data_IF_292087495870
#
_entry.id   IF_292087495870
#
_cell.length_a   1.000
_cell.length_b   1.000
_cell.length_c   1.000
_cell.angle_alpha   90.00
_cell.angle_beta   90.00
_cell.angle_gamma   90.00
#
_symmetry.space_group_name_H-M   'P 1'
#
loop_
_entity.id
_entity.type
_entity.pdbx_description
1 polymer ?
#
# COMPACT_ATOMS: atom_id res chain seq x y z
N UNK A 1 -12.68 -8.66 3.37
CA UNK A 1 -11.74 -8.62 2.30
C UNK A 1 -11.30 -9.64 2.30
N UNK A 2 -10.93 -10.49 0.69
CA UNK A 2 -10.52 -11.07 0.64
C UNK A 2 -8.88 -11.48 0.60
N UNK A 3 -8.41 -12.49 0.67
CA UNK A 3 -6.58 -12.53 0.75
C UNK A 3 -6.12 -13.42 -0.44
N UNK A 4 -5.70 -12.91 -1.03
CA UNK A 4 -4.96 -13.92 -1.78
C UNK A 4 -3.04 -14.33 -1.06
N UNK A 5 -2.85 -14.95 -0.45
CA UNK A 5 -1.68 -15.56 0.24
C UNK A 5 -0.49 -16.58 -0.98
N UNK A 6 0.57 -15.97 -0.81
CA UNK A 6 1.80 -17.02 -1.32
C UNK A 6 2.06 -18.27 -0.07
N UNK A 7 1.78 -19.30 -0.52
CA UNK A 7 1.53 -20.35 0.67
C UNK A 7 2.01 -21.78 -0.62
N UNK A 8 3.12 -22.69 0.12
CA UNK A 8 3.73 -23.38 -0.58
C UNK A 8 3.16 -25.08 -0.41
N UNK A 9 1.58 -24.55 0.21
CA UNK A 9 0.76 -25.43 0.48
C UNK A 9 1.09 -26.77 0.85
N UNK A 10 2.44 -27.21 1.66
CA UNK A 10 3.03 -28.04 2.49
C UNK A 10 3.16 -27.93 3.73
N UNK A 11 3.69 -27.01 3.96
CA UNK A 11 4.25 -26.73 5.23
C UNK A 11 3.09 -25.70 6.10
N UNK A 12 2.02 -25.20 5.62
CA UNK A 12 1.60 -24.09 5.93
C UNK A 12 0.15 -23.81 5.59
N UNK A 13 -1.16 -23.98 6.54
CA UNK A 13 -2.46 -23.76 6.26
C UNK A 13 -2.74 -22.47 6.31
N UNK A 14 -3.11 -22.03 4.79
CA UNK A 14 -3.18 -20.85 4.45
C UNK A 14 -5.25 -20.67 4.19
N UNK A 15 -5.61 -19.88 4.95
CA UNK A 15 -6.73 -19.39 4.44
C UNK A 15 -6.82 -18.14 3.54
N UNK A 16 -7.36 -18.25 2.72
CA UNK A 16 -7.39 -18.22 1.45
C UNK A 16 -7.25 -18.81 -0.22
N UNK A 17 -7.09 -17.72 -0.91
CA UNK A 17 -6.82 -18.32 -2.66
C UNK A 17 -5.49 -18.45 -2.42
N UNK A 18 -5.22 -20.20 -2.83
CA UNK A 18 -4.11 -20.53 -3.07
C UNK A 18 -3.15 -20.63 -4.71
N UNK A 19 -2.00 -19.32 -4.47
CA UNK A 19 -1.74 -19.12 -6.40
C UNK A 19 -1.50 -20.53 -6.89
N UNK A 20 -1.28 -21.66 -6.57
CA UNK A 20 -0.77 -22.75 -7.05
C UNK A 20 -1.97 -23.49 -7.45
N UNK A 21 -2.94 -23.82 -6.28
CA UNK A 21 -3.76 -24.45 -6.58
C UNK A 21 -4.68 -23.63 -7.14
N UNK A 22 -5.00 -22.43 -7.86
CA UNK A 22 -5.50 -21.73 -8.65
C UNK A 22 -5.59 -22.47 -10.38
N UNK A 23 -4.22 -22.85 -10.46
CA UNK A 23 -3.47 -23.20 -12.01
C UNK A 23 -4.33 -24.84 -11.58
N UNK A 24 -4.29 -25.63 -10.70
CA UNK A 24 -4.63 -26.86 -10.65
C UNK A 24 -6.48 -26.74 -10.83
N UNK A 25 -6.61 -25.69 -10.30
CA UNK A 25 -8.50 -26.29 -10.88
C UNK A 25 -8.72 -25.40 -11.96
N UNK A 26 -7.92 -24.26 -12.67
CA UNK A 26 -7.94 -23.90 -14.09
C UNK A 26 -7.72 -25.02 -14.75
N UNK A 27 -6.94 -26.15 -15.27
CA UNK A 27 -6.55 -26.75 -15.88
C UNK A 27 -7.56 -28.01 -16.01
N UNK A 28 -8.55 -27.92 -14.58
CA UNK A 28 -9.24 -28.99 -14.46
C UNK A 28 -10.67 -28.20 -15.10
N UNK A 29 -10.72 -27.36 -15.99
CA UNK A 29 -11.67 -26.48 -16.49
C UNK A 29 -12.81 -25.66 -15.90
N UNK A 30 -12.44 -25.24 -14.80
CA UNK A 30 -12.78 -24.66 -13.98
C UNK A 30 -12.74 -23.06 -13.82
N UNK A 31 -13.91 -21.97 -13.90
CA UNK A 31 -13.81 -20.94 -14.80
C UNK A 31 -13.56 -19.60 -13.37
N UNK A 32 -12.60 -18.70 -13.35
CA UNK A 32 -12.56 -17.72 -12.32
C UNK A 32 -13.55 -17.68 -11.24
N UNK A 33 -14.67 -17.31 -11.46
CA UNK A 33 -15.71 -17.26 -10.97
C UNK A 33 -15.62 -18.30 -9.53
N UNK A 34 -15.70 -20.17 -10.42
CA UNK A 34 -15.86 -21.25 -9.46
C UNK A 34 -14.65 -21.36 -8.59
N UNK A 35 -13.73 -20.44 -9.56
CA UNK A 35 -12.13 -20.64 -8.60
C UNK A 35 -12.60 -19.87 -7.12
N UNK A 36 -12.90 -18.80 -6.86
CA UNK A 36 -12.99 -17.74 -6.37
C UNK A 36 -14.21 -18.53 -5.27
N UNK A 37 -14.92 -18.92 -5.71
CA UNK A 37 -16.01 -19.46 -4.59
C UNK A 37 -15.63 -20.70 -4.00
N UNK A 38 -14.57 -21.71 -4.64
CA UNK A 38 -13.81 -23.02 -4.12
C UNK A 38 -13.35 -22.10 -2.66
N UNK A 39 -12.69 -21.25 -3.05
CA UNK A 39 -11.92 -20.95 -1.36
C UNK A 39 -12.03 -19.76 -1.10
N UNK A 40 -13.62 -19.14 -1.19
CA UNK A 40 -14.02 -18.37 -0.56
C UNK A 40 -15.68 -18.52 0.05
N UNK A 41 -16.45 -19.47 -0.70
CA UNK A 41 -17.68 -19.99 -0.20
C UNK A 41 -18.67 -19.63 -1.86
N UNK A 42 -19.53 -20.13 -1.64
CA UNK A 42 -20.76 -19.73 -2.50
C UNK A 42 -21.06 -18.53 -2.89
N UNK A 43 -21.30 -17.53 -1.33
CA UNK A 43 -21.76 -16.46 -0.74
C UNK A 43 -21.13 -15.09 -1.99
N UNK A 44 -19.99 -15.29 -2.91
CA UNK A 44 -19.50 -14.44 -3.33
C UNK A 44 -19.89 -14.05 -4.62
N UNK A 45 -19.82 -12.63 -5.25
CA UNK A 45 -20.44 -12.48 -6.18
C UNK A 45 -18.94 -11.74 -6.86
N UNK A 46 -19.00 -11.10 -8.19
CA UNK A 46 -18.18 -10.38 -8.93
C UNK A 46 -19.05 -9.19 -9.24
N UNK A 47 -18.42 -7.72 -8.60
CA UNK A 47 -19.35 -6.48 -8.52
C UNK A 47 -18.26 -6.00 -9.68
N UNK A 48 -18.80 -5.17 -11.01
CA UNK A 48 -18.16 -4.34 -11.45
C UNK A 48 -18.11 -3.23 -10.92
N UNK A 49 -16.96 -2.40 -10.93
CA UNK A 49 -17.59 -1.27 -10.36
C UNK A 49 -16.21 -0.27 -11.02
N UNK A 50 -16.60 1.11 -11.61
CA UNK A 50 -16.06 2.14 -12.14
C UNK A 50 -15.03 2.74 -10.52
N UNK A 51 -15.72 2.49 -9.05
CA UNK A 51 -15.57 3.71 -8.06
C UNK A 51 -13.96 2.38 -7.66
N UNK A 52 -12.94 2.16 -8.22
CA UNK A 52 -11.50 1.75 -7.90
C UNK A 52 -10.94 2.47 -7.64
N UNK A 53 -10.73 2.02 -5.83
CA UNK A 53 -9.51 2.99 -5.71
C UNK A 53 -7.76 2.97 -6.17
N UNK A 54 -7.17 4.17 -6.37
CA UNK A 54 -6.29 3.79 -6.89
C UNK A 54 -5.15 2.73 -6.32
N UNK A 55 -4.84 1.90 -6.72
CA UNK A 55 -4.02 0.94 -6.50
C UNK A 55 -2.79 1.68 -6.85
N UNK A 56 -1.48 1.06 -6.09
CA UNK A 56 -0.13 1.43 -6.21
C UNK A 56 0.37 0.94 -7.56
N UNK A 57 1.25 1.95 -8.75
CA UNK A 57 1.08 1.19 -9.88
C UNK A 57 2.91 0.96 -9.43
N UNK A 58 3.33 -0.07 -10.33
CA UNK A 58 4.54 -0.35 -10.46
C UNK A 58 5.24 1.31 -11.16
N UNK A 59 6.83 1.29 -10.57
CA UNK A 59 7.03 2.52 -10.86
C UNK A 59 7.99 2.34 -12.89
N UNK A 60 7.22 3.10 -13.46
CA UNK A 60 7.42 3.26 -14.71
C UNK A 60 8.66 2.97 -15.32
N UNK A 61 10.10 3.04 -14.76
CA UNK A 61 11.16 2.65 -15.53
C UNK A 61 11.88 3.76 -15.60
N UNK A 62 11.62 5.01 -15.54
CA UNK A 62 12.17 6.29 -15.33
C UNK A 62 11.90 7.13 -14.71
N UNK A 63 12.89 8.08 -14.00
CA UNK A 63 12.75 9.15 -12.95
C UNK A 63 12.08 10.25 -13.11
N UNK A 64 10.64 10.68 -12.84
CA UNK A 64 10.01 11.58 -13.40
C UNK A 64 10.33 13.05 -12.06
N UNK A 65 10.76 14.23 -13.04
CA UNK A 65 11.32 15.30 -12.79
C UNK A 65 9.85 16.61 -13.35
N UNK A 66 10.59 17.69 -13.05
CA UNK A 66 9.91 18.86 -13.12
C UNK A 66 9.99 18.93 -14.41
N UNK A 67 9.06 19.51 -15.42
CA UNK A 67 8.41 19.03 -16.69
C UNK A 67 7.96 18.01 -17.20
N UNK A 68 8.08 16.75 -16.76
CA UNK A 68 7.20 16.00 -17.02
C UNK A 68 5.91 15.53 -16.68
N UNK A 69 4.98 14.63 -17.71
CA UNK A 69 3.95 15.07 -17.42
C UNK A 69 3.02 13.83 -18.08
N UNK A 70 2.15 13.67 -17.74
CA UNK A 70 1.39 11.90 -17.81
C UNK A 70 0.42 11.25 -16.86
N UNK A 71 -0.03 10.20 -16.73
CA UNK A 71 -0.84 9.26 -15.67
C UNK A 71 0.28 9.08 -14.41
N UNK A 72 1.51 8.28 -14.74
CA UNK A 72 2.31 8.42 -13.70
C UNK A 72 2.93 9.52 -12.66
N UNK A 73 2.81 10.72 -13.44
CA UNK A 73 2.70 12.34 -12.76
C UNK A 73 1.04 12.29 -11.72
N UNK A 74 0.18 11.82 -12.91
CA UNK A 74 -1.35 12.00 -12.22
C UNK A 74 -1.58 11.27 -11.11
N UNK A 75 -0.80 10.00 -10.90
CA UNK A 75 -0.96 8.80 -9.76
C UNK A 75 -0.36 9.47 -8.23
N UNK A 76 1.15 9.67 -8.76
CA UNK A 76 1.95 10.76 -7.96
C UNK A 76 1.18 11.81 -6.85
N UNK A 77 0.59 12.75 -7.99
CA UNK A 77 -0.22 13.57 -7.49
C UNK A 77 -1.50 13.29 -6.12
N UNK A 78 -1.87 12.52 -6.94
CA UNK A 78 -3.43 11.95 -5.98
C UNK A 78 -2.71 11.39 -4.38
N UNK A 79 -1.46 10.21 -4.79
CA UNK A 79 -0.81 9.73 -4.01
C UNK A 79 -0.66 10.73 -2.70
N UNK A 80 0.24 11.32 -3.20
CA UNK A 80 0.77 12.92 -2.07
C UNK A 80 -0.07 13.38 -1.41
N UNK A 81 -1.51 13.87 -2.17
CA UNK A 81 -2.49 14.84 -2.11
C UNK A 81 -3.16 13.62 -0.97
N UNK A 82 -3.59 12.22 -0.76
CA UNK A 82 -3.62 11.48 0.26
C UNK A 82 -2.60 11.61 1.64
N UNK A 83 -1.86 11.50 1.02
CA UNK A 83 -0.71 11.67 2.00
C UNK A 83 -0.77 12.97 2.99
N UNK A 84 -0.65 14.17 2.15
CA UNK A 84 -1.06 15.60 3.05
C UNK A 84 -2.01 15.72 3.73
N UNK A 85 -2.78 14.66 4.12
CA UNK A 85 -3.87 14.69 4.80
C UNK A 85 -3.19 14.39 6.49
N UNK A 86 -2.15 13.63 5.97
CA UNK A 86 -1.99 13.32 7.72
C UNK A 86 -0.55 13.66 7.83
N UNK A 87 -0.23 14.23 6.47
CA UNK A 87 1.60 15.40 6.75
C UNK A 87 1.21 16.71 6.26
N UNK A 88 0.50 17.59 6.61
CA UNK A 88 0.04 19.15 5.96
C UNK A 88 0.79 19.79 4.94
N UNK A 89 1.97 19.62 5.92
CA UNK A 89 3.27 20.74 5.53
C UNK A 89 3.83 20.38 4.33
N UNK A 90 3.32 18.59 3.67
CA UNK A 90 3.72 18.96 2.05
C UNK A 90 3.30 19.62 1.37
N UNK A 91 2.10 20.35 1.30
CA UNK A 91 1.22 21.27 0.97
C UNK A 91 0.12 20.69 -0.41
N UNK A 92 -0.91 20.88 -0.54
CA UNK A 92 -1.73 19.88 -1.27
C UNK A 92 -1.53 20.42 -3.02
N UNK A 93 -1.68 19.54 -3.85
CA UNK A 93 -1.14 19.68 -4.96
C UNK A 93 -2.30 19.69 -6.09
N UNK A 94 -2.55 20.49 -7.18
CA UNK A 94 -3.78 19.93 -8.22
C UNK A 94 -3.20 19.03 -9.10
N UNK A 95 -4.13 18.01 -8.81
CA UNK A 95 -4.22 16.55 -9.64
C UNK A 95 -4.17 16.62 -11.00
N UNK A 96 -3.11 17.42 -12.05
CA UNK A 96 -3.32 17.91 -13.27
C UNK A 96 -2.35 16.93 -14.20
N UNK A 97 -1.86 16.14 -13.55
CA UNK A 97 -0.34 15.19 -14.66
C UNK A 97 0.32 15.89 -14.80
N UNK A 98 1.10 17.27 -14.14
CA UNK A 98 1.93 17.56 -14.75
C UNK A 98 3.29 17.86 -13.46
N UNK A 99 4.53 17.98 -13.57
CA UNK A 99 5.26 17.74 -12.67
C UNK A 99 5.84 19.37 -12.79
N UNK A 100 4.86 19.74 -12.03
CA UNK A 100 5.34 21.59 -11.86
C UNK A 100 6.50 21.78 -10.65
N UNK A 101 6.85 23.12 -10.50
CA UNK A 101 7.95 23.65 -9.75
C UNK A 101 6.71 23.31 -7.79
N UNK A 102 5.77 23.60 -7.91
CA UNK A 102 5.25 22.99 -6.43
C UNK A 102 5.11 21.51 -6.44
N UNK A 103 5.48 20.69 -6.99
CA UNK A 103 5.57 18.96 -6.77
C UNK A 103 6.90 18.99 -6.71
N UNK A 104 7.92 19.13 -7.38
CA UNK A 104 9.21 19.35 -7.20
C UNK A 104 9.09 20.04 -5.14
N UNK A 105 8.90 20.76 -4.87
CA UNK A 105 8.87 21.51 -3.55
C UNK A 105 8.43 20.58 -2.35
N UNK A 106 6.98 19.27 -3.11
CA UNK A 106 6.65 18.91 -2.26
C UNK A 106 7.06 17.46 -2.31
N UNK A 107 7.94 17.13 -3.40
CA UNK A 107 8.77 15.67 -3.61
C UNK A 107 9.64 16.01 -2.56
N UNK A 108 10.27 17.30 -3.03
CA UNK A 108 11.44 17.52 -1.97
C UNK A 108 11.23 17.46 -0.32
N UNK A 109 10.63 17.99 0.31
CA UNK A 109 9.70 18.21 1.36
C UNK A 109 9.56 16.16 2.15
N UNK A 110 9.14 15.51 1.18
CA UNK A 110 8.19 14.53 1.67
C UNK A 110 9.69 13.36 1.24
N UNK A 111 11.46 13.52 0.80
CA UNK A 111 11.94 12.74 0.60
C UNK A 111 12.53 13.19 1.77
N UNK A 112 12.75 14.57 2.45
CA UNK A 112 13.53 15.41 3.67
C UNK A 112 12.42 14.21 4.93
N UNK A 113 11.41 14.26 4.55
CA UNK A 113 10.68 13.54 5.76
C UNK A 113 11.20 12.39 6.32
N UNK A 114 10.86 11.43 5.28
CA UNK A 114 11.20 9.88 4.96
C UNK A 114 12.80 9.46 4.65
N UNK A 115 13.87 10.44 4.87
CA UNK A 115 15.16 9.90 5.19
C UNK A 115 15.57 9.42 3.49
N UNK A 116 15.05 10.32 3.09
CA UNK A 116 15.50 10.04 1.50
C UNK A 116 16.29 11.15 0.36
N UNK A 117 17.32 10.79 -0.61
CA UNK A 117 17.82 12.31 -0.62
C UNK A 117 16.95 13.01 -1.59
N UNK A 118 16.91 14.54 -0.83
CA UNK A 118 16.08 15.65 -1.40
C UNK A 118 16.24 16.43 -2.49
N UNK A 119 16.69 15.87 -3.90
CA UNK A 119 16.58 16.07 -4.98
C UNK A 119 15.32 16.93 -5.91
N UNK A 120 14.38 16.29 -5.50
CA UNK A 120 13.26 16.69 -5.87
C UNK A 120 12.81 15.45 -7.25
N UNK A 121 13.39 14.41 -7.28
CA UNK A 121 13.56 13.55 -8.42
C UNK A 121 12.68 12.42 -7.84
N UNK A 122 11.41 11.56 -8.60
CA UNK A 122 10.66 10.67 -8.45
C UNK A 122 11.29 9.50 -8.84
N UNK A 123 12.94 8.92 -8.34
CA UNK A 123 13.61 7.47 -9.05
C UNK A 123 12.78 6.72 -7.86
N UNK A 124 12.93 5.29 -8.27
CA UNK A 124 12.26 4.29 -8.01
C UNK A 124 12.12 3.92 -6.30
N UNK A 125 13.48 4.67 -5.67
CA UNK A 125 12.75 4.66 -3.98
C UNK A 125 12.09 5.13 -3.74
N UNK A 126 12.19 6.76 -4.22
CA UNK A 126 10.80 7.45 -4.01
C UNK A 126 9.66 7.14 -4.44
N UNK A 127 9.43 6.54 -5.39
CA UNK A 127 8.31 5.92 -5.75
C UNK A 127 7.77 5.35 -5.29
N UNK A 128 8.33 3.98 -4.42
CA UNK A 128 8.15 3.22 -3.85
C UNK A 128 7.66 3.75 -2.17
N UNK A 129 8.41 4.49 -1.85
CA UNK A 129 8.39 4.73 -0.76
C UNK A 129 6.94 5.70 -0.41
N UNK A 130 6.60 6.24 -1.88
CA UNK A 130 5.51 7.30 -1.84
C UNK A 130 4.24 6.37 -2.04
N UNK A 131 4.51 4.77 -2.73
CA UNK A 131 3.39 4.21 -2.95
C UNK A 131 3.50 3.61 -1.03
N UNK A 132 4.33 3.09 -0.37
CA UNK A 132 4.23 2.77 0.37
C UNK A 132 3.58 3.42 2.04
N UNK A 133 3.94 4.55 1.88
CA UNK A 133 3.35 5.74 2.46
C UNK A 133 1.87 5.81 2.34
N UNK A 134 1.68 5.93 1.10
CA UNK A 134 -0.04 6.58 0.67
C UNK A 134 -0.97 4.94 0.81
N UNK A 135 -0.22 3.50 1.11
CA UNK A 135 -0.71 2.05 1.48
C UNK A 135 -1.12 2.50 3.09
N UNK A 136 0.03 2.74 3.46
CA UNK A 136 -0.37 2.92 4.94
C UNK A 136 -0.99 3.84 5.48
N UNK A 137 -1.34 5.10 5.04
CA UNK A 137 -2.34 6.06 5.53
C UNK A 137 -3.51 5.97 4.97
N UNK A 138 -3.48 4.75 3.90
CA UNK A 138 -5.20 4.27 3.60
C UNK A 138 -5.46 3.27 4.27
N UNK A 139 -5.07 2.58 5.20
CA UNK A 139 -5.24 1.22 5.77
C UNK A 139 -5.67 0.34 4.94
N UNK A 140 -5.09 -0.10 3.56
CA UNK A 140 -5.04 -0.95 2.81
C UNK A 140 -4.91 -2.01 3.27
N UNK A 141 -5.66 -2.87 3.26
CA UNK A 141 -5.14 -4.22 3.79
C UNK A 141 -4.09 -5.11 3.42
N UNK A 142 -3.31 -4.65 2.56
CA UNK A 142 -1.83 -5.35 1.55
C UNK A 142 -0.81 -5.16 2.89
N UNK A 143 -1.01 -4.18 3.89
CA UNK A 143 -0.13 -3.96 5.01
C UNK A 143 -0.35 -4.64 6.50
N UNK A 144 -1.79 -5.27 6.60
CA UNK A 144 -1.67 -6.02 7.66
C UNK A 144 -1.50 -7.44 7.63
N UNK A 145 0.08 -7.27 8.26
CA UNK A 145 0.70 -8.33 8.39
C UNK A 145 -0.06 -9.73 9.33
N UNK A 146 0.54 -10.80 8.40
CA UNK A 146 -0.09 -12.02 8.58
C UNK A 146 -0.36 -12.63 10.09
N UNK A 147 -1.88 -12.55 10.31
CA UNK A 147 -2.05 -13.23 11.91
C UNK A 147 -2.56 -11.84 12.84
N UNK A 148 -2.92 -10.82 12.43
CA UNK A 148 -3.68 -9.79 13.14
C UNK A 148 -5.07 -10.00 12.65
N UNK A 149 -5.67 -10.37 13.36
CA UNK A 149 -7.44 -10.46 13.83
C UNK A 149 -7.72 -8.87 14.14
N UNK A 150 -8.15 -8.28 12.52
CA UNK A 150 -9.14 -6.84 13.05
C UNK A 150 -9.57 -6.69 14.20
N UNK A 151 -9.09 -6.72 15.60
CA UNK A 151 -9.76 -6.57 16.52
C UNK A 151 -9.48 -5.30 17.13
N UNK A 152 -8.77 -4.50 16.84
CA UNK A 152 -8.44 -2.98 17.27
C UNK A 152 -8.29 -1.90 15.93
N UNK A 153 -9.31 -1.15 16.79
CA UNK A 153 -9.40 0.38 16.04
C UNK A 153 -8.23 0.69 16.26
N UNK A 154 -7.56 1.14 15.44
CA UNK A 154 -6.63 1.94 15.69
C UNK A 154 -7.32 3.19 15.18
N UNK A 155 -8.07 3.72 15.69
CA UNK A 155 -8.45 5.28 15.62
C UNK A 155 -7.24 6.11 16.01
N UNK A 156 -7.40 7.23 14.96
CA UNK A 156 -6.27 8.33 15.87
C UNK A 156 -5.10 8.01 16.37
N UNK A 157 -4.16 7.53 16.10
CA UNK A 157 -2.98 7.32 16.78
C UNK A 157 -2.63 7.18 17.70
N UNK A 158 -3.55 6.69 18.54
CA UNK A 158 -3.82 7.07 19.64
C UNK A 158 -2.61 5.41 20.24
N UNK A 159 -1.51 5.47 20.87
CA UNK A 159 -1.06 4.54 21.45
C UNK A 159 -1.78 3.29 22.52
N UNK A 160 -1.89 2.44 22.40
CA UNK A 160 -3.03 0.99 22.82
C UNK A 160 -1.91 1.58 24.39
N UNK A 161 -1.54 1.88 25.42
CA UNK A 161 -1.49 2.29 26.39
C UNK A 161 -0.19 1.02 26.92
N UNK A 162 -0.01 0.72 26.31
CA UNK A 162 1.57 -0.31 27.04
C UNK A 162 2.30 0.19 26.86
N UNK A 163 3.20 0.46 28.24
CA UNK A 163 4.35 1.33 28.14
C UNK A 163 5.49 0.22 27.83
N UNK A 164 6.68 0.33 27.12
CA UNK A 164 7.59 -0.64 26.29
C UNK A 164 8.44 0.38 26.94
N UNK A 165 9.77 -0.79 27.49
CA UNK A 165 10.90 -0.76 28.09
C UNK A 165 11.87 -1.31 27.48
N UNK A 166 13.21 -1.00 27.63
CA UNK A 166 14.14 -1.51 27.59
C UNK A 166 13.96 -3.39 27.54
N UNK A 167 13.97 -4.41 26.49
CA UNK A 167 13.81 -5.63 26.70
C UNK A 167 12.36 -6.21 26.25
N UNK A 168 11.54 -5.39 25.89
CA UNK A 168 10.27 -5.49 25.37
C UNK A 168 10.34 -6.17 24.03
N UNK A 169 9.27 -6.94 23.84
CA UNK A 169 9.19 -7.97 22.63
C UNK A 169 8.02 -7.85 21.97
N UNK A 170 7.37 -8.12 20.64
CA UNK A 170 6.65 -8.27 20.16
C UNK A 170 5.90 -7.06 18.90
N UNK A 171 5.15 -7.21 18.89
CA UNK A 171 4.01 -6.51 17.90
C UNK A 171 4.22 -4.45 17.64
N UNK A 172 4.05 -4.26 18.63
CA UNK A 172 3.94 -2.94 19.65
C UNK A 172 5.66 -2.66 19.66
N UNK A 173 6.65 -3.82 19.68
CA UNK A 173 8.29 -2.69 19.39
C UNK A 173 8.57 -3.38 18.37
N UNK A 174 7.97 -3.83 17.70
CA UNK A 174 8.28 -3.99 15.76
C UNK A 174 7.50 -2.55 14.99
N UNK A 175 6.52 -2.47 15.32
CA UNK A 175 5.83 -0.92 14.82
C UNK A 175 6.61 -0.07 15.36
N UNK A 176 7.28 0.50 16.64
CA UNK A 176 7.64 1.55 16.63
C UNK A 176 9.20 1.72 16.22
N UNK A 177 9.96 0.35 16.21
CA UNK A 177 10.60 0.52 15.57
C UNK A 177 10.64 0.63 14.01
N UNK A 178 9.43 0.19 13.56
CA UNK A 178 9.42 0.76 11.72
C UNK A 178 9.40 2.34 12.28
N UNK A 179 8.56 3.16 12.64
CA UNK A 179 8.03 4.29 12.75
C UNK A 179 9.31 5.18 13.18
N UNK A 180 10.42 4.55 13.40
CA UNK A 180 11.69 5.44 14.02
C UNK A 180 13.10 5.12 13.04
N UNK A 181 12.57 3.84 11.71
CA UNK A 181 13.23 3.88 11.00
C UNK A 181 13.16 4.62 9.55
#
# INVERSE_FOLDING_TARGET
PYYSEYCDGKTVTCPGLKQWGTVTLAKQGRTPLQILKYYYGSNIEIVRTNNIQSIPQSYPGSPLRQGDSGTAVYTLQRQLNRITKDYPFLGKLTADGRFGPRMTATVKAFQKQFDLTADGVVGRQTWYKISYIYVSVKDLAELTSEGETSSGTLSDGTWGGTTLRTGSTGSAVEQLQFWLN
#
